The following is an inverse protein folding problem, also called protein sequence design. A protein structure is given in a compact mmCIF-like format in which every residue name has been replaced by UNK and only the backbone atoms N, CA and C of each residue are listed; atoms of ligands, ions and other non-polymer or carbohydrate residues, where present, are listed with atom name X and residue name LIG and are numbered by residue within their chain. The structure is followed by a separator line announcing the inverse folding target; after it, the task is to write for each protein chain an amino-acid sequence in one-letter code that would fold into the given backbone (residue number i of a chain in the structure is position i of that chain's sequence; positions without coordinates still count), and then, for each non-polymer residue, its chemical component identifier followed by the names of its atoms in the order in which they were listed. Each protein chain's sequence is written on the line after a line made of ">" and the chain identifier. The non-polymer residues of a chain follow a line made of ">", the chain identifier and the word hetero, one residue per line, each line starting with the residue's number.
data_IF_114160646458
#
_entry.id   IF_114160646458
#
_cell.length_a   1.000
_cell.length_b   1.000
_cell.length_c   1.000
_cell.angle_alpha   90.00
_cell.angle_beta   90.00
_cell.angle_gamma   90.00
#
_symmetry.space_group_name_H-M   'P 1'
#
loop_
_entity.id
_entity.type
_entity.pdbx_description
1 polymer ?
#
# COMPACT_ATOMS: atom_id res chain seq x y z
N UNK A 1 0.15 -36.99 -32.76
CA UNK A 1 -0.04 -36.45 -31.51
C UNK A 1 0.80 -35.24 -31.71
N UNK A 2 0.51 -34.08 -31.59
CA UNK A 2 1.25 -32.52 -32.29
C UNK A 2 0.82 -32.06 -30.66
N UNK A 3 1.67 -31.75 -30.02
CA UNK A 3 2.49 -31.05 -28.50
C UNK A 3 2.12 -29.41 -29.10
N UNK A 4 1.16 -29.10 -28.86
CA UNK A 4 0.14 -27.50 -28.50
C UNK A 4 0.40 -26.73 -27.86
N UNK A 5 1.65 -25.66 -28.44
CA UNK A 5 1.95 -24.79 -27.94
C UNK A 5 1.45 -23.66 -27.57
N UNK A 6 1.33 -23.84 -25.97
CA UNK A 6 0.43 -23.24 -25.35
C UNK A 6 0.95 -21.49 -24.88
N UNK A 7 0.50 -20.88 -25.86
CA UNK A 7 0.56 -19.33 -25.03
C UNK A 7 0.05 -18.89 -24.13
N UNK A 8 0.26 -19.07 -22.36
CA UNK A 8 -0.48 -18.84 -21.98
C UNK A 8 -0.77 -17.41 -21.79
N UNK A 9 -2.02 -17.26 -21.65
CA UNK A 9 -3.06 -16.24 -21.29
C UNK A 9 -2.15 -15.62 -19.81
N UNK A 10 -1.71 -14.07 -20.05
CA UNK A 10 -1.59 -13.12 -19.12
C UNK A 10 -2.40 -13.11 -17.75
N UNK A 11 -2.32 -14.09 -16.72
CA UNK A 11 -3.64 -13.90 -15.84
C UNK A 11 -3.48 -12.46 -15.23
N UNK A 12 -4.79 -12.03 -15.06
CA UNK A 12 -4.34 -10.37 -14.63
C UNK A 12 -5.46 -10.28 -13.17
N UNK A 13 -5.15 -9.45 -12.36
CA UNK A 13 -5.95 -9.10 -11.24
C UNK A 13 -7.11 -8.23 -11.59
N UNK A 14 -8.08 -7.98 -11.11
CA UNK A 14 -9.23 -7.58 -11.18
C UNK A 14 -9.23 -6.20 -11.97
N UNK A 15 -8.26 -5.75 -11.18
CA UNK A 15 -7.70 -4.23 -11.63
C UNK A 15 -6.84 -4.27 -12.99
N UNK A 16 -6.23 -5.30 -13.92
CA UNK A 16 -5.70 -4.95 -14.49
C UNK A 16 -3.92 -5.08 -14.46
N UNK A 17 -4.04 -5.58 -13.70
CA UNK A 17 -2.17 -5.74 -12.73
C UNK A 17 -1.97 -7.15 -13.54
N UNK A 18 -0.81 -7.35 -14.39
CA UNK A 18 -0.33 -8.33 -15.09
C UNK A 18 0.07 -9.59 -13.79
N UNK A 19 0.17 -11.00 -14.12
CA UNK A 19 0.08 -12.05 -13.10
C UNK A 19 2.17 -12.01 -13.95
N UNK A 20 3.28 -12.27 -12.96
CA UNK A 20 4.62 -12.40 -13.27
C UNK A 20 4.34 -13.63 -13.83
N UNK A 21 5.16 -14.12 -15.50
CA UNK A 21 5.37 -15.42 -15.42
C UNK A 21 5.98 -16.48 -14.78
N UNK A 22 6.03 -17.62 -13.66
CA UNK A 22 7.06 -18.17 -13.03
C UNK A 22 7.57 -19.12 -14.58
N UNK A 23 9.10 -19.23 -14.02
CA UNK A 23 10.00 -20.15 -15.17
C UNK A 23 10.57 -21.33 -14.57
N UNK A 24 9.82 -21.77 -14.52
CA UNK A 24 10.13 -23.47 -14.36
C UNK A 24 11.29 -23.87 -14.50
N UNK A 25 11.75 -24.14 -16.23
CA UNK A 25 12.80 -24.79 -16.59
C UNK A 25 13.40 -23.44 -17.16
N UNK A 26 14.79 -23.00 -16.48
CA UNK A 26 15.72 -21.79 -17.36
C UNK A 26 16.15 -21.75 -18.41
N UNK A 27 16.29 -23.37 -18.78
CA UNK A 27 16.85 -23.55 -19.87
C UNK A 27 16.23 -23.45 -21.44
N UNK A 28 14.92 -24.14 -21.23
CA UNK A 28 13.65 -23.69 -22.00
C UNK A 28 13.26 -22.53 -22.34
N UNK A 29 13.30 -21.92 -20.99
CA UNK A 29 12.38 -20.34 -21.19
C UNK A 29 13.79 -19.42 -22.39
N UNK A 30 14.85 -19.26 -21.75
CA UNK A 30 16.03 -18.85 -22.47
C UNK A 30 16.63 -19.38 -23.80
N UNK A 31 15.97 -20.46 -24.54
CA UNK A 31 16.27 -20.41 -25.59
C UNK A 31 17.51 -22.04 -25.59
N UNK A 32 18.04 -22.52 -24.46
CA UNK A 32 18.93 -23.25 -24.66
C UNK A 32 20.44 -22.88 -24.61
N UNK A 33 20.79 -23.77 -24.70
CA UNK A 33 22.63 -23.65 -24.56
C UNK A 33 23.53 -22.53 -25.64
N UNK A 34 22.67 -21.95 -26.90
CA UNK A 34 23.02 -20.70 -27.54
C UNK A 34 22.62 -19.77 -27.43
N UNK A 35 21.31 -19.39 -26.77
CA UNK A 35 20.43 -18.64 -26.69
C UNK A 35 21.19 -16.94 -25.76
N UNK A 36 20.70 -15.95 -26.49
CA UNK A 36 21.39 -14.71 -25.91
C UNK A 36 20.64 -14.46 -24.50
N UNK A 37 20.76 -14.30 -23.36
CA UNK A 37 20.47 -14.50 -22.35
C UNK A 37 20.10 -12.76 -21.98
N UNK A 38 20.79 -11.91 -22.46
CA UNK A 38 20.71 -10.59 -21.99
C UNK A 38 19.72 -10.30 -22.57
N UNK A 39 18.94 -10.18 -23.45
CA UNK A 39 17.71 -10.03 -24.07
C UNK A 39 16.42 -10.38 -23.46
N UNK A 40 16.70 -12.01 -22.64
CA UNK A 40 15.60 -12.09 -21.53
C UNK A 40 15.59 -11.35 -19.77
N UNK A 41 16.72 -11.06 -19.53
CA UNK A 41 17.11 -10.42 -18.36
C UNK A 41 16.91 -8.80 -18.30
N UNK A 42 16.77 -8.08 -19.74
CA UNK A 42 17.04 -6.99 -19.93
C UNK A 42 15.22 -6.57 -19.92
N UNK A 43 14.61 -7.76 -20.30
CA UNK A 43 12.73 -7.64 -20.37
C UNK A 43 12.27 -8.17 -19.21
N UNK A 44 13.16 -9.23 -18.33
CA UNK A 44 12.95 -8.72 -16.79
C UNK A 44 13.28 -7.87 -16.13
N UNK A 45 13.94 -7.12 -16.18
CA UNK A 45 14.55 -5.56 -16.04
C UNK A 45 12.85 -4.70 -16.21
N UNK A 46 13.02 -4.78 -17.99
CA UNK A 46 11.95 -3.86 -17.86
C UNK A 46 10.50 -4.15 -17.11
N UNK A 47 10.06 -5.38 -17.11
CA UNK A 47 8.58 -5.69 -15.94
C UNK A 47 8.77 -5.71 -14.69
N UNK A 48 9.69 -5.73 -13.78
CA UNK A 48 9.96 -5.17 -12.53
C UNK A 48 10.27 -4.22 -12.68
N UNK A 49 10.76 -2.78 -13.44
CA UNK A 49 10.54 -1.78 -13.84
C UNK A 49 9.50 -1.33 -13.78
N UNK A 50 7.85 -1.79 -14.13
CA UNK A 50 6.90 -1.74 -14.51
C UNK A 50 6.00 -2.01 -13.11
N UNK A 51 6.48 -3.06 -12.41
CA UNK A 51 5.71 -3.51 -11.05
C UNK A 51 6.04 -2.40 -10.35
N UNK A 52 7.04 -1.88 -9.85
CA UNK A 52 7.72 -0.70 -9.07
C UNK A 52 6.91 0.46 -8.97
N UNK A 53 6.46 0.97 -10.45
CA UNK A 53 6.42 2.02 -11.47
C UNK A 53 4.89 1.57 -10.55
N UNK A 54 4.30 0.88 -10.63
CA UNK A 54 3.43 0.44 -9.90
C UNK A 54 2.25 0.64 -8.61
N UNK A 55 3.70 0.43 -7.95
CA UNK A 55 3.91 -0.09 -6.55
C UNK A 55 3.96 1.41 -6.40
N UNK A 56 4.76 1.75 -6.31
CA UNK A 56 4.93 3.17 -6.33
C UNK A 56 3.63 4.34 -6.08
N UNK A 57 2.73 3.94 -7.62
CA UNK A 57 2.04 4.98 -7.43
C UNK A 57 0.57 4.34 -6.92
N UNK A 58 0.89 3.28 -6.32
CA UNK A 58 -0.33 3.05 -5.67
C UNK A 58 -0.12 2.98 -4.08
N UNK A 59 1.16 3.01 -3.68
CA UNK A 59 1.38 3.52 -2.35
C UNK A 59 1.47 5.33 -2.25
N UNK A 60 1.89 6.04 -2.91
CA UNK A 60 1.50 7.39 -3.19
C UNK A 60 -0.47 7.46 -3.18
N UNK A 61 -1.10 6.75 -3.57
CA UNK A 61 -2.43 6.66 -3.82
C UNK A 61 -3.25 6.72 -2.09
N UNK A 62 -2.50 5.33 -1.68
CA UNK A 62 -2.64 5.02 -0.03
C UNK A 62 -2.66 5.60 0.79
N UNK A 63 -1.33 6.75 0.63
CA UNK A 63 -1.20 7.51 1.80
C UNK A 63 -1.81 8.93 1.51
N UNK A 64 -2.22 9.52 0.24
CA UNK A 64 -3.56 10.34 0.15
C UNK A 64 -4.99 9.99 0.72
N UNK A 65 -5.08 8.63 0.77
CA UNK A 65 -6.56 8.24 0.96
C UNK A 65 -6.38 8.02 2.44
N UNK A 66 -4.87 7.03 3.15
CA UNK A 66 -4.65 7.85 4.98
C UNK A 66 -4.83 9.04 5.57
N UNK A 67 -4.40 10.10 5.01
CA UNK A 67 -4.63 11.27 5.31
C UNK A 67 -5.79 11.58 4.92
N UNK A 68 -6.42 11.31 4.47
CA UNK A 68 -8.63 12.09 3.83
C UNK A 68 -9.81 11.73 5.20
N UNK A 69 -8.80 10.24 4.76
CA UNK A 69 -10.26 9.13 5.81
C UNK A 69 -10.43 9.73 6.90
N UNK A 70 -8.87 10.14 8.22
CA UNK A 70 -9.09 10.95 8.89
C UNK A 70 -10.52 12.48 9.16
N UNK A 71 -9.79 13.35 7.75
CA UNK A 71 -10.40 14.52 7.79
C UNK A 71 -11.73 14.70 7.39
N UNK A 72 -12.34 13.00 6.97
CA UNK A 72 -13.94 13.27 6.37
C UNK A 72 -14.53 12.70 7.41
N UNK A 73 -13.97 11.65 8.30
CA UNK A 73 -14.50 11.11 9.26
C UNK A 73 -14.86 12.12 10.70
N UNK A 74 -13.95 12.73 11.06
CA UNK A 74 -14.06 14.15 11.99
C UNK A 74 -14.63 15.50 11.23
N UNK A 75 -15.65 15.41 10.29
CA UNK A 75 -15.98 16.35 9.55
C UNK A 75 -17.59 15.68 9.75
N UNK A 76 -17.89 14.56 9.71
CA UNK A 76 -18.70 13.86 9.20
C UNK A 76 -19.69 13.67 11.03
N UNK A 77 -18.00 13.45 11.65
CA UNK A 77 -18.49 13.63 13.26
C UNK A 77 -19.74 14.99 14.12
N UNK A 78 -18.24 16.02 13.38
CA UNK A 78 -19.03 17.09 13.61
C UNK A 78 -19.96 17.65 13.01
N UNK A 79 -20.18 17.01 11.69
CA UNK A 79 -22.08 17.83 11.53
C UNK A 79 -22.87 16.38 12.13
N UNK A 80 -22.63 15.80 12.73
CA UNK A 80 -23.78 14.73 13.21
C UNK A 80 -23.81 15.27 14.48
N UNK A 81 -22.81 15.74 15.21
CA UNK A 81 -23.01 16.44 16.62
C UNK A 81 -24.10 17.75 16.48
N UNK A 82 -23.77 18.71 15.31
CA UNK A 82 -24.64 19.69 15.35
C UNK A 82 -26.62 19.16 14.96
N UNK A 83 -26.08 18.01 14.20
CA UNK A 83 -27.59 17.44 13.98
C UNK A 83 -28.59 16.60 14.90
N UNK A 84 -27.45 16.23 16.16
CA UNK A 84 -28.22 15.88 17.18
C UNK A 84 -28.69 16.94 18.84
N UNK A 85 -28.07 17.74 18.34
CA UNK A 85 -27.93 18.96 19.01
C UNK A 85 -29.03 19.28 18.72
N UNK A 86 -29.54 19.43 17.66
CA UNK A 86 -30.90 20.13 17.17
C UNK A 86 -32.16 19.40 17.29
N UNK A 87 -31.75 18.15 17.21
CA UNK A 87 -32.65 17.50 17.01
C UNK A 87 -33.26 17.27 18.58
N UNK A 88 -32.25 17.33 19.91
CA UNK A 88 -32.77 17.64 21.35
C UNK A 88 -33.24 19.19 21.46
N UNK A 89 -32.82 19.88 21.35
CA UNK A 89 -33.71 21.25 20.92
C UNK A 89 -34.97 21.05 20.11
N UNK A 90 -34.92 20.36 19.34
CA UNK A 90 -36.61 20.19 18.77
C UNK A 90 -37.35 19.60 19.90
N UNK A 91 -37.32 18.41 20.38
CA UNK A 91 -37.52 17.76 21.40
C UNK A 91 -37.92 16.32 20.49
N UNK A 92 -37.15 15.96 19.70
CA UNK A 92 -37.26 15.15 18.95
C UNK A 92 -35.91 13.77 19.69
N UNK A 93 -36.68 12.45 19.82
CA UNK A 93 -36.23 11.31 20.77
C UNK A 93 -35.01 11.14 19.14
N UNK A 94 -33.83 11.19 19.81
CA UNK A 94 -32.93 10.79 19.41
C UNK A 94 -32.74 9.81 19.69
N UNK A 95 -32.17 8.30 18.94
CA UNK A 95 -31.41 7.54 19.42
C UNK A 95 -29.77 7.71 19.76
N UNK A 96 -29.54 7.44 20.66
CA UNK A 96 -28.03 7.25 21.67
C UNK A 96 -27.58 6.71 21.23
N UNK A 97 -26.96 6.66 19.48
CA UNK A 97 -25.61 5.84 19.09
C UNK A 97 -24.39 5.98 19.89
N UNK A 98 -24.29 4.98 20.88
CA UNK A 98 -23.09 5.41 21.64
C UNK A 98 -22.26 5.56 20.62
N UNK A 99 -21.36 6.57 20.75
CA UNK A 99 -19.95 6.91 20.20
C UNK A 99 -19.03 5.73 20.79
N UNK A 100 -18.34 4.44 20.50
CA UNK A 100 -17.53 4.06 20.50
C UNK A 100 -16.43 4.68 21.56
N UNK A 101 -16.31 4.15 22.77
CA UNK A 101 -15.75 4.74 23.74
C UNK A 101 -14.13 4.45 24.07
N UNK A 102 -13.38 4.31 23.26
CA UNK A 102 -11.98 3.98 23.07
C UNK A 102 -11.15 5.70 22.94
N UNK A 103 -10.88 5.16 24.46
CA UNK A 103 -9.73 6.12 25.02
C UNK A 103 -10.15 7.87 25.25
N UNK A 104 -10.72 7.82 26.42
CA UNK A 104 -10.00 8.45 28.09
C UNK A 104 -11.00 8.58 29.18
N UNK A 105 -10.51 7.76 29.82
CA UNK A 105 -11.09 8.02 31.53
C UNK A 105 -11.12 8.84 32.23
N UNK A 106 -12.45 9.88 31.95
CA UNK A 106 -12.52 11.34 32.67
C UNK A 106 -14.02 10.43 33.58
N UNK A 107 -14.30 9.64 34.77
CA UNK A 107 -15.00 9.49 35.48
C UNK A 107 -14.69 10.89 36.81
N UNK A 108 -16.14 12.13 35.96
CA UNK A 108 -16.32 12.76 36.97
C UNK A 108 -17.47 13.32 36.96
N UNK A 109 -17.88 13.00 37.65
CA UNK A 109 -19.21 13.13 39.17
C UNK A 109 -20.71 13.41 38.31
N UNK A 110 -21.52 12.77 39.35
CA UNK A 110 -23.22 12.95 39.50
C UNK A 110 -23.64 14.28 38.01
N UNK A 111 -24.59 13.92 37.40
CA UNK A 111 -25.35 14.87 37.01
C UNK A 111 -26.47 13.91 37.33
N UNK A 112 -27.50 14.65 37.91
CA UNK A 112 -29.23 15.30 38.49
C UNK A 112 -29.64 15.24 37.28
N UNK A 113 -30.50 14.92 36.72
CA UNK A 113 -31.58 15.18 35.52
C UNK A 113 -31.76 16.19 35.72
N UNK A 114 -31.44 17.76 35.85
CA UNK A 114 -31.82 18.85 35.58
C UNK A 114 -31.88 18.81 34.12
N UNK A 115 -33.27 19.32 33.36
CA UNK A 115 -32.96 19.92 32.50
C UNK A 115 -32.70 20.97 32.07
N UNK A 116 -31.51 21.63 31.71
CA UNK A 116 -30.58 22.83 31.70
C UNK A 116 -31.38 23.17 30.33
N UNK A 117 -31.77 23.99 29.96
CA UNK A 117 -31.96 24.71 28.71
C UNK A 117 -30.85 24.75 27.79
N UNK A 118 -30.98 24.18 26.99
CA UNK A 118 -29.62 24.22 26.30
C UNK A 118 -29.00 25.67 25.88
N UNK A 119 -27.32 26.04 26.49
CA UNK A 119 -27.36 27.26 26.24
C UNK A 119 -26.69 27.57 24.96
N UNK A 120 -26.52 28.61 24.42
CA UNK A 120 -26.36 28.51 23.04
C UNK A 120 -24.94 28.32 22.47
N UNK A 121 -24.31 27.38 22.09
CA UNK A 121 -22.81 27.01 21.67
C UNK A 121 -21.90 28.13 21.56
N UNK A 122 -20.96 28.12 22.68
CA UNK A 122 -20.11 28.74 22.52
C UNK A 122 -18.79 27.98 21.78
N UNK A 123 -18.09 28.60 21.18
CA UNK A 123 -17.15 27.71 20.22
C UNK A 123 -15.48 28.89 19.49
N UNK A 124 -14.39 28.41 19.79
CA UNK A 124 -13.62 29.17 19.11
C UNK A 124 -13.26 28.80 17.62
N UNK A 125 -13.55 30.03 16.68
CA UNK A 125 -13.27 29.88 15.45
C UNK A 125 -12.25 30.72 15.11
N UNK A 126 -11.56 29.84 14.05
CA UNK A 126 -10.14 29.98 13.53
C UNK A 126 -9.93 31.39 12.52
N UNK A 127 -9.35 32.22 13.04
CA UNK A 127 -9.29 33.19 12.04
C UNK A 127 -8.32 33.45 11.09
N UNK A 128 -7.24 32.47 11.77
CA UNK A 128 -5.80 32.56 10.87
C UNK A 128 -5.22 31.22 11.71
N UNK A 129 -4.08 30.66 11.60
CA UNK A 129 -3.44 29.60 12.31
C UNK A 129 -3.11 30.12 13.56
N UNK A 130 -3.15 31.04 13.88
CA UNK A 130 -2.76 31.61 14.98
C UNK A 130 -3.82 32.78 15.93
N UNK A 131 -4.90 32.76 15.00
CA UNK A 131 -5.77 33.66 15.55
C UNK A 131 -7.31 33.04 15.74
N UNK A 132 -7.26 33.02 17.07
CA UNK A 132 -8.92 32.60 17.29
C UNK A 132 -9.85 33.86 17.70
N UNK A 133 -11.06 33.79 17.16
CA UNK A 133 -12.53 34.87 18.00
C UNK A 133 -13.07 33.82 18.84
N UNK A 134 -13.83 34.03 19.89
CA UNK A 134 -15.26 33.12 20.26
C UNK A 134 -16.38 34.03 19.61
N UNK A 135 -17.27 33.03 19.32
CA UNK A 135 -18.37 33.32 18.73
C UNK A 135 -19.17 32.24 18.88
N UNK A 136 -20.83 32.66 19.15
CA UNK A 136 -21.61 31.77 19.54
C UNK A 136 -22.66 30.93 17.87
N UNK A 137 -22.66 29.89 17.86
CA UNK A 137 -23.14 29.04 17.03
C UNK A 137 -24.94 29.16 16.93
N UNK A 138 -25.64 29.84 15.90
CA UNK A 138 -26.94 30.02 15.50
C UNK A 138 -27.62 28.82 14.96
N UNK A 139 -28.34 27.99 15.20
CA UNK A 139 -28.69 26.49 14.76
C UNK A 139 -29.53 26.48 13.80
N UNK A 140 -28.94 27.07 12.60
CA UNK A 140 -29.73 27.42 11.36
C UNK A 140 -30.17 26.05 10.49
N UNK A 141 -29.53 24.93 10.92
CA UNK A 141 -29.69 23.40 10.37
C UNK A 141 -29.20 22.91 8.87
N UNK A 142 -28.25 24.26 8.76
CA UNK A 142 -27.51 23.90 7.51
C UNK A 142 -26.14 24.05 7.73
N UNK A 143 -25.38 23.26 6.61
CA UNK A 143 -23.62 23.12 6.77
C UNK A 143 -23.19 23.21 5.37
N UNK A 144 -22.37 24.14 5.28
CA UNK A 144 -21.35 24.69 4.03
C UNK A 144 -20.50 23.55 3.93
N UNK A 145 -20.55 22.88 2.67
CA UNK A 145 -19.47 21.80 2.81
C UNK A 145 -18.20 22.40 1.13
N UNK A 146 -17.36 22.71 1.28
CA UNK A 146 -16.28 22.92 0.33
C UNK A 146 -16.26 21.80 -0.48
N UNK A 147 -16.50 21.57 -2.23
CA UNK A 147 -16.88 20.83 -2.81
C UNK A 147 -15.45 20.58 -3.69
N UNK A 148 -14.62 21.82 -3.56
CA UNK A 148 -13.39 21.95 -5.01
C UNK A 148 -13.63 22.98 -5.54
N UNK A 149 -12.43 23.10 -6.27
CA UNK A 149 -12.77 24.20 -7.56
C UNK A 149 -13.01 25.48 -7.29
N UNK A 150 -12.95 26.12 -6.15
CA UNK A 150 -13.56 26.74 -5.75
C UNK A 150 -14.89 27.47 -5.40
N UNK A 151 -15.57 26.23 -5.04
CA UNK A 151 -17.22 25.73 -5.09
C UNK A 151 -17.36 25.33 -3.72
N UNK A 152 -18.39 26.00 -2.86
CA UNK A 152 -18.85 25.68 -1.64
C UNK A 152 -20.48 25.86 -1.95
N UNK A 153 -21.29 24.59 -1.39
CA UNK A 153 -22.53 24.56 -1.15
C UNK A 153 -23.27 24.19 -0.31
N UNK A 154 -24.39 24.67 0.48
CA UNK A 154 -24.90 24.77 1.54
C UNK A 154 -26.03 23.56 1.73
N UNK A 155 -25.71 22.47 2.54
CA UNK A 155 -26.75 21.10 2.35
C UNK A 155 -27.50 21.20 4.17
N UNK A 156 -28.52 20.35 3.71
CA UNK A 156 -29.44 20.21 5.05
C UNK A 156 -28.46 19.16 5.93
N UNK A 157 -28.08 19.14 7.33
CA UNK A 157 -27.77 18.45 8.18
C UNK A 157 -27.96 16.90 7.58
N UNK A 158 -29.39 16.26 7.23
CA UNK A 158 -29.21 14.76 6.97
C UNK A 158 -28.37 14.67 5.65
N UNK A 159 -28.80 15.49 4.66
CA UNK A 159 -28.00 15.90 3.23
C UNK A 159 -26.68 15.34 3.53
N UNK A 160 -26.20 15.95 4.29
CA UNK A 160 -24.57 16.40 4.59
C UNK A 160 -24.06 15.37 5.03
N UNK A 161 -24.69 14.82 5.90
CA UNK A 161 -24.77 13.24 6.73
C UNK A 161 -24.20 12.25 5.46
N UNK A 162 -25.43 12.32 5.14
CA UNK A 162 -25.36 10.85 3.78
C UNK A 162 -24.51 11.02 2.42
N UNK A 163 -24.14 12.06 2.04
CA UNK A 163 -23.13 12.86 1.34
C UNK A 163 -21.36 12.71 2.04
N UNK A 164 -21.45 12.65 3.51
CA UNK A 164 -20.19 12.45 3.90
C UNK A 164 -19.92 10.79 4.09
N UNK A 165 -21.01 10.27 4.91
CA UNK A 165 -21.05 9.00 4.51
C UNK A 165 -20.67 8.45 3.58
N UNK A 166 -21.10 8.56 2.47
CA UNK A 166 -20.96 7.93 1.29
C UNK A 166 -19.69 7.95 0.77
N UNK A 167 -19.18 9.37 0.70
CA UNK A 167 -17.94 10.04 0.65
C UNK A 167 -16.78 8.53 1.40
N UNK A 168 -16.62 8.77 2.50
CA UNK A 168 -16.30 8.16 3.36
C UNK A 168 -15.74 6.28 2.87
N UNK A 169 -17.39 5.65 2.76
CA UNK A 169 -17.12 4.49 2.44
C UNK A 169 -16.66 4.19 1.33
N UNK A 170 -17.09 5.49 0.23
CA UNK A 170 -16.21 5.35 -1.21
C UNK A 170 -14.89 4.96 -0.84
N UNK A 171 -13.98 6.45 0.12
CA UNK A 171 -12.57 6.43 0.24
C UNK A 171 -12.14 5.13 0.87
N UNK A 172 -12.92 4.07 2.12
CA UNK A 172 -12.33 3.36 2.60
C UNK A 172 -12.28 2.17 1.62
N UNK A 173 -13.61 2.11 0.71
CA UNK A 173 -13.47 1.35 -0.11
C UNK A 173 -12.23 1.00 -1.28
N UNK A 174 -11.89 2.44 -1.85
CA UNK A 174 -10.58 2.88 -2.17
C UNK A 174 -9.83 2.37 -1.68
N UNK A 175 -9.42 2.19 -0.31
CA UNK A 175 -8.12 2.20 0.17
C UNK A 175 -7.90 0.76 0.67
N UNK A 176 -9.13 -0.52 0.66
CA UNK A 176 -8.98 -1.69 0.67
C UNK A 176 -8.95 -2.57 -0.49
N UNK A 177 -8.83 -1.61 -1.82
CA UNK A 177 -8.48 -2.26 -3.07
C UNK A 177 -7.34 -1.96 -3.07
N UNK A 178 -6.92 -0.67 -2.83
CA UNK A 178 -5.56 -0.49 -3.19
C UNK A 178 -4.61 -1.08 -2.38
N UNK A 179 -4.65 -1.75 -1.06
CA UNK A 179 -3.63 -2.52 -0.06
C UNK A 179 -3.68 -3.71 -0.89
N UNK A 180 -4.99 -4.31 -1.27
CA UNK A 180 -4.96 -5.41 -2.31
C UNK A 180 -4.46 -5.84 -3.22
N UNK A 181 -4.28 -4.64 -4.47
CA UNK A 181 -3.50 -4.16 -5.20
C UNK A 181 -1.75 -3.93 -5.05
N UNK A 182 -1.68 -4.02 -3.79
CA UNK A 182 -0.12 -3.53 -3.25
C UNK A 182 0.32 -5.03 -2.82
N UNK A 183 -0.45 -5.66 -2.31
CA UNK A 183 -0.22 -7.13 -1.73
C UNK A 183 0.26 -7.96 -2.95
N UNK A 184 -1.17 -7.90 -4.40
CA UNK A 184 -0.65 -8.49 -5.68
C UNK A 184 0.63 -8.14 -6.02
N UNK A 185 0.96 -6.94 -6.14
CA UNK A 185 2.59 -6.22 -6.38
C UNK A 185 3.59 -6.95 -6.31
N UNK A 186 3.53 -7.01 -4.49
CA UNK A 186 5.06 -7.37 -3.73
C UNK A 186 4.72 -9.00 -4.07
N UNK A 187 3.81 -9.64 -4.36
CA UNK A 187 4.21 -11.46 -5.02
C UNK A 187 4.53 -11.03 -6.44
N UNK A 188 4.10 -10.25 -7.42
CA UNK A 188 4.40 -10.47 -8.81
C UNK A 188 6.18 -9.77 -8.50
N UNK A 189 6.28 -8.84 -7.94
CA UNK A 189 8.22 -8.49 -7.64
C UNK A 189 9.19 -9.64 -7.16
N UNK A 190 8.28 -9.83 -6.23
CA UNK A 190 9.36 -11.49 -5.79
C UNK A 190 9.21 -12.56 -6.68
N UNK A 191 8.19 -12.91 -7.51
CA UNK A 191 8.15 -13.96 -8.67
C UNK A 191 9.45 -12.95 -9.24
N UNK A 192 9.43 -12.47 -9.87
CA UNK A 192 10.18 -11.35 -10.86
C UNK A 192 11.73 -11.43 -10.21
N UNK A 193 12.06 -10.86 -8.74
CA UNK A 193 13.18 -11.01 -8.42
C UNK A 193 13.63 -12.53 -8.43
N UNK A 194 13.14 -13.82 -8.32
CA UNK A 194 13.00 -14.77 -8.19
C UNK A 194 13.86 -15.48 -9.49
N UNK A 195 12.62 -15.47 -10.24
CA UNK A 195 12.90 -15.64 -12.12
C UNK A 195 14.29 -15.05 -12.23
N UNK A 196 14.61 -13.79 -11.85
CA UNK A 196 16.09 -12.83 -12.36
C UNK A 196 17.72 -13.58 -11.77
N UNK A 197 16.99 -14.10 -10.36
CA UNK A 197 17.90 -14.47 -9.62
C UNK A 197 18.43 -16.14 -10.53
N UNK A 198 17.54 -16.80 -11.11
CA UNK A 198 17.47 -18.09 -11.47
C UNK A 198 18.29 -17.82 -13.02
N UNK A 199 17.78 -17.15 -13.83
CA UNK A 199 18.66 -16.75 -15.02
C UNK A 199 20.27 -16.57 -14.82
N UNK A 200 19.62 -15.68 -14.23
CA UNK A 200 21.91 -15.22 -13.74
C UNK A 200 22.45 -15.90 -13.50
N UNK A 201 22.01 -17.18 -12.00
CA UNK A 201 22.59 -17.98 -11.67
C UNK A 201 23.01 -19.39 -13.46
N UNK A 202 21.53 -19.35 -13.60
CA UNK A 202 22.42 -20.55 -14.95
C UNK A 202 23.14 -19.85 -15.94
N UNK A 203 23.18 -18.34 -15.95
CA UNK A 203 24.13 -18.23 -17.12
C UNK A 203 25.41 -17.93 -16.90
N UNK A 204 25.62 -17.36 -15.47
CA UNK A 204 27.14 -17.66 -14.49
C UNK A 204 27.34 -19.43 -14.50
N UNK A 205 26.31 -20.24 -14.89
CA UNK A 205 26.81 -21.95 -14.62
C UNK A 205 27.17 -22.10 -15.96
N UNK A 206 26.70 -21.52 -16.93
CA UNK A 206 26.76 -21.76 -18.20
C UNK A 206 28.39 -21.27 -18.58
N UNK A 207 28.90 -20.27 -18.25
CA UNK A 207 29.84 -19.14 -18.62
C UNK A 207 30.90 -19.92 -17.70
N UNK A 208 30.78 -20.25 -16.85
CA UNK A 208 32.38 -21.31 -15.84
C UNK A 208 32.27 -22.48 -16.25
N UNK A 209 31.53 -23.73 -17.30
CA UNK A 209 31.40 -24.36 -18.04
C UNK A 209 31.88 -24.27 -19.61
N UNK A 210 31.93 -22.83 -19.81
CA UNK A 210 32.34 -22.17 -21.05
C UNK A 210 33.79 -21.81 -20.81
N UNK A 211 34.50 -22.04 -19.74
CA UNK A 211 35.93 -21.29 -19.19
C UNK A 211 35.80 -19.79 -19.53
N UNK A 212 34.60 -19.11 -19.64
CA UNK A 212 34.96 -17.65 -19.50
C UNK A 212 34.84 -16.94 -17.89
N UNK A 213 34.80 -17.63 -17.08
CA UNK A 213 35.34 -17.38 -15.98
C UNK A 213 36.24 -18.07 -14.86
N UNK A 214 37.39 -17.42 -14.87
CA UNK A 214 38.46 -17.91 -14.23
C UNK A 214 37.68 -17.66 -12.94
N UNK A 215 38.40 -18.96 -11.99
CA UNK A 215 37.78 -19.43 -10.98
C UNK A 215 39.05 -18.14 -9.88
N UNK A 216 37.94 -17.40 -8.95
CA UNK A 216 38.78 -16.65 -8.17
C UNK A 216 38.72 -17.45 -6.85
N UNK A 217 38.94 -18.71 -6.66
CA UNK A 217 39.28 -19.56 -5.41
C UNK A 217 39.90 -18.64 -4.81
N UNK A 218 40.25 -18.34 -3.63
CA UNK A 218 41.55 -17.49 -2.27
C UNK A 218 41.22 -19.29 -1.95
N UNK A 219 41.57 -20.63 -2.03
CA UNK A 219 41.76 -21.35 -1.18
C UNK A 219 43.44 -21.75 -1.64
N UNK A 220 44.29 -21.54 -0.36
CA UNK A 220 46.01 -21.80 0.04
C UNK A 220 46.04 -23.19 -0.03
N UNK A 221 46.80 -23.77 -1.29
CA UNK A 221 47.34 -25.14 -1.08
C UNK A 221 48.31 -25.45 -0.03
N UNK A 222 47.44 -25.97 1.12
CA UNK A 222 47.90 -26.76 2.25
C UNK A 222 48.76 -27.98 1.87
N UNK A 223 50.05 -27.74 1.24
CA UNK A 223 50.96 -28.96 1.74
C UNK A 223 51.90 -29.23 2.52
N UNK A 224 51.30 -29.89 3.41
CA UNK A 224 52.20 -30.27 4.68
C UNK A 224 52.61 -31.66 4.27
N UNK A 225 53.56 -32.53 4.31
CA UNK A 225 54.21 -33.31 5.12
C UNK A 225 54.53 -34.43 4.56
N UNK A 226 55.98 -34.90 4.03
CA UNK A 226 56.30 -36.17 4.42
C UNK A 226 56.74 -37.09 3.19
N UNK A 227 58.38 -36.85 3.75
CA UNK A 227 59.14 -38.59 2.98
C UNK A 227 59.81 -38.83 1.35
N UNK A 228 61.08 -38.47 2.03
CA UNK A 228 62.19 -39.34 1.16
C UNK A 228 62.05 -40.72 0.75
N UNK A 229 62.51 -41.39 -0.37
CA UNK A 229 64.28 -41.39 -0.14
C UNK A 229 64.65 -41.53 -1.27
N UNK A 230 66.02 -41.29 -1.52
CA UNK A 230 67.27 -42.34 -1.74
C UNK A 230 66.85 -42.95 -3.60
N UNK A 231 67.55 -42.36 -4.91
CA UNK A 231 68.82 -43.38 -5.29
C UNK A 231 69.43 -42.70 -5.92
N UNK A 232 70.54 -43.12 -5.55
CA UNK A 232 71.69 -42.97 -6.38
C UNK A 232 71.29 -43.51 -7.75
N UNK A 233 72.05 -43.10 -8.75
CA UNK A 233 73.79 -43.71 -10.04
C UNK A 233 74.26 -43.00 -11.17
N UNK A 234 75.66 -42.39 -10.75
CA UNK A 234 76.68 -43.09 -11.56
C UNK A 234 76.45 -42.04 -13.45
N UNK A 235 77.73 -41.91 -13.40
CA UNK A 235 78.63 -41.53 -14.78
C UNK A 235 77.98 -41.00 -16.29
N UNK A 236 79.32 -40.68 -16.78
CA UNK A 236 80.30 -40.48 -17.11
C UNK A 236 80.69 -38.95 -17.73
#
# INVERSE_FOLDING_TARGET
>A
MATTSSSKQMEVNPRGIPRAPFVDNVDEYVGGKDAEVQTTIKKFEETTAKYRYMEISLQQRRKALLGKIPDITQTLQVVKYLHQRRQKALGQPVEEEKLSDDEDDLDDLDDEEEKKEEEPMKTLFELNDTLYAEAEIIETGEVGLWLGANTMLMYPLEEAIDLLSGKLAAAQKSQDETIEDLEWLREQITVMEVNFARVHNWDVKRRREKGQIAQQSGLLPSGKGDDKDDSEDERD
#
